data_IF_858520094753
#
_entry.id   IF_858520094753
#
_cell.length_a   1.000
_cell.length_b   1.000
_cell.length_c   1.000
_cell.angle_alpha   90.00
_cell.angle_beta   90.00
_cell.angle_gamma   90.00
#
_symmetry.space_group_name_H-M   'P 1'
#
loop_
_entity.id
_entity.type
_entity.pdbx_description
1 polymer ?
#
# COMPACT_ATOMS: atom_id res chain seq x y z
N UNK A 1 -9.77 -9.09 4.25
CA UNK A 1 -10.12 -8.29 2.54
C UNK A 1 -8.79 -8.46 1.97
N UNK A 2 -9.35 -8.41 0.62
CA UNK A 2 -8.85 -9.33 -0.29
C UNK A 2 -8.19 -7.79 -1.55
N UNK A 3 -7.20 -7.76 -1.50
CA UNK A 3 -6.07 -6.43 -2.46
C UNK A 3 -5.90 -7.39 -3.55
N UNK A 4 -5.53 -6.55 -4.68
CA UNK A 4 -4.91 -6.67 -5.79
C UNK A 4 -3.61 -5.48 -6.63
N UNK A 5 -2.46 -5.67 -6.34
CA UNK A 5 -1.52 -4.58 -6.77
C UNK A 5 -1.14 -5.08 -7.75
N UNK A 6 -0.38 -4.38 -8.74
CA UNK A 6 0.55 -4.18 -9.90
C UNK A 6 1.92 -4.61 -8.90
N UNK A 7 2.49 -5.86 -9.52
CA UNK A 7 3.85 -6.40 -8.94
C UNK A 7 4.77 -5.24 -8.54
N UNK A 8 5.04 -3.95 -9.65
CA UNK A 8 5.62 -3.03 -9.05
C UNK A 8 5.31 -2.05 -7.54
N UNK A 9 3.89 -1.98 -7.33
CA UNK A 9 3.15 -1.35 -6.22
C UNK A 9 2.82 -2.55 -5.00
N UNK A 10 3.29 -3.57 -4.99
CA UNK A 10 3.06 -4.42 -4.40
C UNK A 10 4.77 -4.37 -3.49
N UNK A 11 5.52 -4.31 -4.28
CA UNK A 11 7.19 -4.52 -3.71
C UNK A 11 7.09 -3.08 -2.86
N UNK A 12 6.89 -1.84 -3.68
CA UNK A 12 6.61 -0.84 -2.69
C UNK A 12 6.10 -1.06 -0.74
N UNK A 13 5.06 -1.95 -1.30
CA UNK A 13 3.92 -1.65 0.22
C UNK A 13 4.82 -2.96 1.09
N UNK A 14 5.52 -3.63 0.51
CA UNK A 14 6.52 -4.88 1.28
C UNK A 14 7.98 -4.64 1.68
N UNK A 15 7.98 -3.39 0.85
CA UNK A 15 9.64 -2.53 1.18
C UNK A 15 9.22 -1.35 2.26
N UNK A 16 7.93 -1.58 3.02
CA UNK A 16 8.06 -1.27 4.40
C UNK A 16 7.79 -2.25 5.16
N UNK A 17 9.34 -1.86 6.13
CA UNK A 17 9.20 -3.72 6.60
C UNK A 17 7.96 -3.86 7.56
N UNK A 18 7.31 -2.75 8.53
CA UNK A 18 6.13 -2.83 9.52
C UNK A 18 4.88 -3.40 8.76
N UNK A 19 4.65 -3.46 7.53
CA UNK A 19 3.96 -3.84 6.82
C UNK A 19 3.41 -5.48 6.16
N UNK A 20 4.64 -6.16 6.72
CA UNK A 20 4.82 -7.63 5.86
C UNK A 20 4.07 -8.21 6.61
N UNK A 21 4.30 -7.63 8.06
CA UNK A 21 3.35 -8.77 8.63
C UNK A 21 1.70 -8.64 8.82
N UNK A 22 1.15 -7.35 8.06
CA UNK A 22 0.20 -7.41 7.69
C UNK A 22 -0.70 -7.93 6.71
N UNK A 23 0.01 -8.46 5.78
CA UNK A 23 -0.06 -9.39 4.61
C UNK A 23 -0.20 -10.72 4.74
N UNK A 24 -1.52 -11.41 4.09
CA UNK A 24 -1.76 -12.84 4.51
C UNK A 24 -1.84 -13.31 3.10
N UNK A 25 -1.93 -14.37 2.37
CA UNK A 25 -2.40 -15.19 1.67
C UNK A 25 -2.25 -14.20 0.12
N UNK A 26 -0.63 -14.44 0.00
CA UNK A 26 -0.29 -14.08 -1.23
C UNK A 26 -0.22 -14.81 -1.88
N UNK A 27 -0.63 -14.25 -3.26
CA UNK A 27 -1.03 -14.96 -4.61
C UNK A 27 0.08 -13.88 -5.42
N UNK A 28 0.90 -14.79 -5.96
CA UNK A 28 1.68 -13.36 -7.00
C UNK A 28 1.35 -13.90 -8.96
N UNK A 29 1.15 -13.20 -9.60
CA UNK A 29 1.28 -14.01 -10.78
C UNK A 29 2.35 -12.86 -11.62
N UNK A 30 2.19 -12.92 -13.06
CA UNK A 30 3.28 -11.92 -13.93
C UNK A 30 3.33 -10.90 -13.54
N UNK A 31 2.15 -10.13 -13.68
CA UNK A 31 1.85 -9.12 -13.74
C UNK A 31 1.77 -8.48 -12.35
N UNK A 32 0.34 -8.87 -11.61
CA UNK A 32 -0.14 -8.47 -10.33
C UNK A 32 0.29 -9.62 -9.09
N UNK A 33 -0.24 -9.08 -7.80
CA UNK A 33 0.22 -9.97 -6.67
C UNK A 33 -1.48 -10.11 -6.18
N UNK A 34 -1.85 -10.63 -5.34
CA UNK A 34 -3.08 -10.37 -5.03
C UNK A 34 -2.92 -10.87 -3.54
N UNK A 35 -3.46 -10.03 -2.56
CA UNK A 35 -3.22 -10.77 -0.95
C UNK A 35 -3.77 -10.29 -0.43
N UNK A 36 -4.33 -10.41 1.30
CA UNK A 36 -4.95 -10.14 2.02
C UNK A 36 -4.58 -9.26 3.36
N UNK A 37 -5.60 -8.30 3.65
CA UNK A 37 -5.15 -7.31 4.98
C UNK A 37 -6.49 -7.65 6.07
N UNK A 38 -5.94 -8.04 7.13
CA UNK A 38 -7.37 -8.05 7.87
C UNK A 38 -8.11 -6.80 8.22
N UNK A 39 -9.61 -6.33 8.60
CA UNK A 39 -10.23 -5.31 8.13
C UNK A 39 -9.66 -4.48 9.10
N UNK A 40 -9.65 -4.76 10.32
CA UNK A 40 -9.40 -4.29 11.87
C UNK A 40 -7.43 -3.84 10.80
N UNK A 41 -7.05 -4.52 10.79
CA UNK A 41 -4.90 -3.79 10.35
C UNK A 41 -5.31 -2.94 9.01
N UNK A 42 -6.07 -2.45 8.22
CA UNK A 42 -6.69 -1.75 7.21
C UNK A 42 -6.14 -0.69 7.33
N UNK A 43 -6.50 0.14 8.35
CA UNK A 43 -6.17 1.52 9.43
C UNK A 43 -4.81 1.57 9.25
N UNK A 44 -4.18 0.43 9.57
CA UNK A 44 -2.49 0.63 9.98
C UNK A 44 -1.64 0.67 8.93
N UNK A 45 -1.87 -0.02 8.06
CA UNK A 45 -1.55 -0.23 6.51
C UNK A 45 -1.44 0.96 6.40
N UNK A 46 -2.36 1.88 6.01
CA UNK A 46 -2.66 2.88 5.47
C UNK A 46 -1.50 4.04 6.04
N UNK A 47 -1.53 3.94 7.65
CA UNK A 47 -1.06 4.99 8.62
C UNK A 47 0.44 5.23 8.04
N UNK A 48 1.07 3.35 7.57
CA UNK A 48 2.19 3.42 7.68
C UNK A 48 3.00 3.78 6.27
N UNK A 49 1.78 3.29 5.14
CA UNK A 49 2.02 4.15 3.75
C UNK A 49 2.42 5.34 3.89
N UNK A 50 1.39 6.39 4.85
CA UNK A 50 1.98 7.79 4.81
C UNK A 50 2.76 8.09 5.62
N UNK A 51 3.69 7.39 6.78
CA UNK A 51 4.10 8.08 7.69
C UNK A 51 5.82 7.79 6.82
N UNK A 52 6.01 6.76 5.50
CA UNK A 52 7.09 6.03 4.78
C UNK A 52 6.45 7.40 3.83
N UNK A 53 5.51 7.73 3.49
CA UNK A 53 5.38 9.21 2.48
C UNK A 53 5.87 10.16 3.05
N UNK A 54 6.03 10.38 4.34
CA UNK A 54 6.26 11.82 5.02
C UNK A 54 7.62 11.76 5.19
N UNK A 55 8.13 10.38 5.22
CA UNK A 55 9.78 9.96 6.12
C UNK A 55 10.62 10.42 4.45
N UNK A 56 10.38 9.72 3.53
CA UNK A 56 11.01 9.29 2.35
C UNK A 56 10.24 10.14 1.10
N UNK A 57 9.29 10.35 0.88
CA UNK A 57 8.19 10.56 -0.76
C UNK A 57 8.37 12.31 -0.37
N UNK A 58 8.98 12.91 0.78
CA UNK A 58 9.12 14.31 0.57
C UNK A 58 10.31 14.81 0.34
N UNK A 59 10.98 15.37 -0.71
CA UNK A 59 12.17 16.39 0.02
C UNK A 59 11.95 17.56 0.18
N UNK A 60 13.10 17.64 1.04
CA UNK A 60 13.15 19.29 2.07
C UNK A 60 11.66 19.24 3.03
N UNK A 61 11.09 18.13 3.20
CA UNK A 61 9.92 18.33 3.71
C UNK A 61 8.46 18.98 2.96
N UNK A 62 9.09 19.24 1.40
CA UNK A 62 8.03 20.07 0.81
C UNK A 62 7.76 19.76 -0.73
N UNK A 63 8.52 19.04 -1.17
CA UNK A 63 8.42 18.85 -2.51
C UNK A 63 8.19 17.15 -2.67
N UNK A 64 7.37 16.63 -2.91
CA UNK A 64 6.69 15.10 -3.56
C UNK A 64 7.72 14.61 -4.56
N UNK A 65 9.20 13.70 -3.44
CA UNK A 65 9.98 13.43 -4.97
C UNK A 65 8.94 12.16 -5.96
N UNK A 66 10.07 11.35 -6.75
CA UNK A 66 9.63 10.27 -7.79
C UNK A 66 9.46 9.03 -6.64
N UNK A 67 9.65 8.73 -5.17
CA UNK A 67 9.01 7.52 -4.60
C UNK A 67 7.74 8.36 -4.16
N UNK A 68 7.58 9.52 -3.29
CA UNK A 68 6.38 10.14 -2.47
C UNK A 68 5.31 9.44 -3.64
N UNK A 69 5.12 9.98 -4.96
CA UNK A 69 4.59 9.87 -6.17
C UNK A 69 3.59 8.49 -6.09
N UNK A 70 4.97 7.41 -6.15
CA UNK A 70 4.32 6.14 -6.20
C UNK A 70 3.83 5.63 -4.96
N UNK A 71 4.10 5.96 -3.80
CA UNK A 71 3.59 5.88 -2.55
C UNK A 71 2.31 6.36 -2.12
N UNK A 72 1.94 7.54 -2.95
CA UNK A 72 0.69 8.13 -3.01
C UNK A 72 -0.18 7.68 -4.10
N UNK A 73 0.41 6.63 -5.22
CA UNK A 73 -0.12 5.79 -5.83
C UNK A 73 -0.44 4.51 -5.43
N UNK A 74 0.45 4.04 -4.31
CA UNK A 74 0.00 2.95 -3.50
C UNK A 74 -1.10 3.17 -2.57
N UNK A 75 -1.19 4.65 -1.73
CA UNK A 75 -1.75 4.39 -0.66
C UNK A 75 -3.44 4.72 -1.15
N UNK A 76 -3.90 5.50 -2.41
CA UNK A 76 -4.97 5.61 -3.49
C UNK A 76 -5.43 4.29 -3.69
N UNK A 77 -4.43 3.59 -4.41
CA UNK A 77 -4.73 1.89 -4.78
C UNK A 77 -5.72 1.10 -3.55
N UNK A 78 -4.97 0.81 -2.65
CA UNK A 78 -5.36 0.55 -1.37
C UNK A 78 -6.91 0.72 -1.10
N UNK A 79 -7.10 2.53 -0.56
CA UNK A 79 -8.45 3.41 -0.01
C UNK A 79 -9.43 3.00 -1.45
N UNK A 80 -8.81 3.02 -2.50
CA UNK A 80 -10.12 2.49 -3.95
C UNK A 80 -10.43 0.95 -3.15
N UNK A 81 -9.34 0.46 -3.30
CA UNK A 81 -10.04 -1.09 -3.19
C UNK A 81 -10.84 -1.42 -1.65
N UNK A 82 -10.72 -0.79 -0.96
CA UNK A 82 -11.20 -0.80 0.63
C UNK A 82 -13.11 0.04 0.63
N UNK A 83 -12.94 0.62 -0.42
CA UNK A 83 -13.98 2.00 -0.31
C UNK A 83 -14.94 0.60 -1.57
N UNK A 84 -14.71 0.77 -2.45
CA UNK A 84 -15.73 -0.16 -3.13
C UNK A 84 -15.88 -1.54 -2.66
N UNK A 85 -15.09 -2.28 -1.96
CA UNK A 85 -15.53 -3.56 -1.36
C UNK A 85 -16.44 -3.69 -0.08
N UNK A 86 -16.50 -2.08 0.93
CA UNK A 86 -17.72 -2.10 1.57
C UNK A 86 -19.07 -1.11 0.75
N UNK A 87 -18.98 -0.72 -0.01
CA UNK A 87 -20.26 -0.43 -0.75
C UNK A 87 -21.05 -1.87 -1.22
N UNK A 88 -20.07 -2.96 -1.35
CA UNK A 88 -21.20 -4.33 -1.50
C UNK A 88 -21.50 -5.12 0.07
#
# INVERSE_FOLDING_TARGET
MKFKLKNKLYKLLIDVPEIEDYVIDIIQTNVNTEFKIKKEDIREVQLLINDEIVLKGLDNQDTVNKLGIKLYELYDEILYQKDNQNEK
#
